data_IF_113242768500
#
_entry.id   IF_113242768500
#
_cell.length_a   1.000
_cell.length_b   1.000
_cell.length_c   1.000
_cell.angle_alpha   90.00
_cell.angle_beta   90.00
_cell.angle_gamma   90.00
#
_symmetry.space_group_name_H-M   'P 1'
#
loop_
_entity.id
_entity.type
_entity.pdbx_description
1 polymer ?
#
# COMPACT_ATOMS: atom_id res chain seq x y z
N UNK A 1 36.68 0.03 -44.51
CA UNK A 1 35.73 -0.79 -43.74
C UNK A 1 34.43 0.23 -43.63
N UNK A 2 33.01 -0.44 -43.79
CA UNK A 2 32.23 0.25 -43.63
C UNK A 2 31.47 -0.69 -42.27
N UNK A 3 31.80 0.30 -40.95
CA UNK A 3 31.66 -0.18 -39.74
C UNK A 3 29.84 -0.97 -39.92
N UNK A 4 29.41 -2.10 -39.28
CA UNK A 4 28.30 -2.66 -39.48
C UNK A 4 27.12 -2.57 -38.70
N UNK A 5 27.51 -1.53 -37.46
CA UNK A 5 26.70 -1.14 -36.47
C UNK A 5 25.59 -0.27 -36.78
N UNK A 6 24.99 -0.23 -38.04
CA UNK A 6 24.22 0.95 -38.36
C UNK A 6 22.69 0.79 -39.15
N UNK A 7 22.26 0.24 -38.58
CA UNK A 7 20.89 -0.69 -38.63
C UNK A 7 20.01 0.27 -38.04
N UNK A 8 18.95 1.05 -38.69
CA UNK A 8 18.09 1.74 -38.12
C UNK A 8 17.07 1.01 -37.62
N UNK A 9 16.96 -0.29 -38.11
CA UNK A 9 16.16 -1.49 -37.81
C UNK A 9 16.13 -1.99 -36.22
N UNK A 10 17.66 -2.33 -35.69
CA UNK A 10 18.18 -2.05 -34.69
C UNK A 10 17.83 -1.29 -33.65
N UNK A 11 18.00 0.09 -33.95
CA UNK A 11 17.62 0.95 -32.76
C UNK A 11 16.13 0.94 -32.50
N UNK A 12 15.16 1.20 -33.49
CA UNK A 12 13.84 0.98 -33.58
C UNK A 12 13.22 -0.77 -32.69
N UNK A 13 13.73 -1.69 -33.51
CA UNK A 13 13.46 -2.76 -31.81
C UNK A 13 13.74 -2.59 -30.89
N UNK A 14 15.51 -1.96 -30.00
CA UNK A 14 15.41 -1.40 -28.95
C UNK A 14 14.39 -0.63 -28.31
N UNK A 15 13.95 0.39 -29.30
CA UNK A 15 12.86 1.50 -28.44
C UNK A 15 11.65 0.68 -28.32
N UNK A 16 11.08 0.07 -29.05
CA UNK A 16 9.93 -0.89 -28.97
C UNK A 16 10.04 -1.94 -28.06
N UNK A 17 11.26 -2.69 -27.43
CA UNK A 17 11.59 -3.27 -26.64
C UNK A 17 11.46 -2.37 -25.52
N UNK A 18 11.78 -1.26 -25.19
CA UNK A 18 11.93 0.09 -24.24
C UNK A 18 10.35 0.23 -23.58
N UNK A 19 9.89 0.48 -25.06
CA UNK A 19 8.31 0.68 -24.53
C UNK A 19 7.68 -0.79 -24.15
N UNK A 20 7.36 -1.46 -25.03
CA UNK A 20 6.98 -3.13 -24.31
C UNK A 20 7.46 -3.28 -22.85
N UNK A 21 8.61 -3.05 -22.37
CA UNK A 21 9.21 -3.68 -21.13
C UNK A 21 8.38 -2.47 -20.42
N UNK A 22 8.16 -1.17 -20.25
CA UNK A 22 8.29 -0.10 -19.40
C UNK A 22 6.43 -0.29 -19.76
N UNK A 23 5.82 -0.51 -20.52
CA UNK A 23 4.44 -1.24 -20.71
C UNK A 23 4.35 -2.18 -19.75
N UNK A 24 5.16 -3.23 -19.49
CA UNK A 24 4.60 -4.80 -18.87
C UNK A 24 5.01 -4.27 -16.84
N UNK A 25 6.02 -3.37 -16.99
CA UNK A 25 6.03 -3.14 -15.84
C UNK A 25 5.05 -2.04 -15.11
N UNK A 26 4.22 -0.83 -16.01
CA UNK A 26 3.27 0.06 -15.69
C UNK A 26 1.90 -1.08 -15.48
N UNK A 27 1.79 -2.02 -16.25
CA UNK A 27 0.15 -2.98 -16.25
C UNK A 27 0.52 -3.41 -14.87
N UNK A 28 1.47 -3.73 -13.68
CA UNK A 28 1.10 -4.03 -12.63
C UNK A 28 2.14 -5.64 -12.39
N UNK A 29 2.48 -5.73 -14.05
CA UNK A 29 3.76 -7.25 -13.63
C UNK A 29 4.94 -6.86 -13.72
N UNK A 30 5.20 -5.70 -13.50
CA UNK A 30 6.65 -5.79 -12.22
C UNK A 30 6.62 -7.05 -11.02
N UNK A 31 7.29 -8.06 -11.34
CA UNK A 31 7.15 -9.09 -10.08
C UNK A 31 7.67 -8.64 -8.70
N UNK A 32 8.37 -7.22 -8.34
CA UNK A 32 8.97 -6.94 -7.48
C UNK A 32 7.84 -5.48 -6.90
N UNK A 33 7.19 -5.61 -5.79
CA UNK A 33 6.50 -4.72 -5.42
C UNK A 33 7.27 -3.12 -4.89
N UNK A 34 8.58 -2.92 -5.19
CA UNK A 34 9.16 -2.13 -5.94
C UNK A 34 8.34 -0.84 -6.72
N UNK A 35 7.80 -1.35 -8.04
CA UNK A 35 7.11 -0.30 -8.70
C UNK A 35 5.88 -0.31 -8.02
N UNK A 36 5.07 -0.80 -7.56
CA UNK A 36 3.59 -0.08 -6.36
C UNK A 36 4.00 0.62 -5.67
N UNK A 37 5.19 0.73 -4.79
CA UNK A 37 5.46 1.95 -3.67
C UNK A 37 6.25 3.09 -4.61
N UNK A 38 6.11 3.24 -5.83
CA UNK A 38 6.57 4.35 -6.67
C UNK A 38 5.60 5.03 -6.68
N UNK A 39 4.13 4.49 -7.01
CA UNK A 39 3.12 5.56 -6.66
C UNK A 39 3.13 6.90 -5.41
N UNK A 40 3.99 6.76 -4.41
CA UNK A 40 4.21 8.09 -3.39
C UNK A 40 4.97 8.98 -4.41
N UNK A 41 5.77 8.90 -4.92
CA UNK A 41 6.34 9.44 -5.73
C UNK A 41 6.10 9.76 -7.36
N UNK A 42 4.55 10.24 -7.25
CA UNK A 42 3.67 10.40 -8.16
C UNK A 42 4.07 11.86 -8.66
N UNK A 43 4.47 11.94 -10.06
CA UNK A 43 4.24 13.25 -10.68
C UNK A 43 3.40 13.63 -11.30
N UNK A 44 2.39 14.89 -10.85
CA UNK A 44 1.59 15.67 -11.11
C UNK A 44 0.36 14.28 -10.55
N UNK A 45 0.42 13.75 -9.75
CA UNK A 45 -0.40 12.59 -9.16
C UNK A 45 -0.62 11.30 -9.93
N UNK A 46 0.10 11.58 -11.10
CA UNK A 46 0.38 10.05 -11.90
C UNK A 46 1.61 9.30 -11.78
N UNK A 47 1.29 8.04 -11.78
CA UNK A 47 2.71 7.58 -11.34
C UNK A 47 3.88 7.39 -12.48
N UNK A 48 5.36 7.33 -12.29
CA UNK A 48 6.07 7.47 -12.87
C UNK A 48 6.02 6.68 -14.21
N UNK A 49 5.65 5.27 -14.15
CA UNK A 49 5.39 4.21 -15.42
C UNK A 49 4.78 5.14 -16.46
N UNK A 50 4.17 5.86 -16.30
CA UNK A 50 2.84 6.86 -17.35
C UNK A 50 3.87 7.80 -17.42
N UNK A 51 4.70 8.35 -16.81
CA UNK A 51 5.46 9.51 -17.85
C UNK A 51 6.29 8.87 -18.19
N UNK A 52 6.95 7.78 -17.80
CA UNK A 52 7.94 7.06 -19.26
C UNK A 52 7.20 6.67 -20.13
N UNK A 53 6.19 6.31 -20.35
CA UNK A 53 5.39 5.97 -21.74
C UNK A 53 5.13 7.12 -22.37
N UNK A 54 4.62 7.68 -21.74
CA UNK A 54 4.69 9.78 -22.29
C UNK A 54 6.09 10.19 -22.88
N UNK A 55 7.09 9.88 -21.89
CA UNK A 55 8.83 10.14 -22.46
C UNK A 55 8.72 9.30 -23.38
N UNK A 56 8.54 8.22 -23.83
CA UNK A 56 9.18 7.46 -25.16
C UNK A 56 8.45 7.42 -26.17
N UNK A 57 6.88 7.50 -25.98
CA UNK A 57 6.37 7.82 -27.28
C UNK A 57 6.79 10.01 -28.15
N UNK A 58 7.13 10.63 -26.87
CA UNK A 58 7.94 11.70 -27.23
C UNK A 58 8.95 11.91 -28.21
N UNK A 59 10.11 10.48 -27.68
CA UNK A 59 11.54 10.55 -27.99
C UNK A 59 11.40 9.42 -29.83
N UNK A 60 10.31 8.68 -29.79
CA UNK A 60 9.64 7.79 -30.97
C UNK A 60 8.87 9.31 -32.02
N UNK A 61 8.11 9.81 -31.54
CA UNK A 61 7.97 11.39 -32.00
C UNK A 61 9.08 12.34 -32.77
N UNK A 62 10.18 12.13 -32.21
CA UNK A 62 11.02 13.16 -32.33
C UNK A 62 11.95 12.69 -33.55
N UNK A 63 12.02 10.92 -33.15
CA UNK A 63 12.96 9.81 -34.00
C UNK A 63 12.26 10.54 -35.48
N UNK A 64 10.90 9.95 -35.63
CA UNK A 64 10.06 10.06 -36.76
C UNK A 64 9.97 11.20 -37.59
N UNK A 65 9.87 12.76 -36.98
CA UNK A 65 10.44 13.63 -37.32
C UNK A 65 11.79 13.83 -38.04
N UNK A 66 12.43 13.46 -37.62
CA UNK A 66 13.63 13.24 -38.21
C UNK A 66 14.54 14.24 -37.37
N UNK A 67 14.32 14.71 -36.10
CA UNK A 67 14.58 15.94 -35.21
C UNK A 67 15.82 15.56 -34.31
N UNK A 68 16.88 16.10 -34.84
CA UNK A 68 18.47 15.01 -34.16
C UNK A 68 18.75 15.59 -32.92
N UNK A 69 18.51 17.20 -32.96
CA UNK A 69 19.23 17.67 -32.03
C UNK A 69 18.01 17.50 -30.98
N UNK A 70 16.87 18.14 -30.67
CA UNK A 70 15.66 17.35 -29.97
C UNK A 70 15.73 16.23 -29.32
N UNK A 71 15.76 14.87 -30.08
CA UNK A 71 15.75 13.92 -29.80
C UNK A 71 16.79 13.81 -28.79
N UNK A 72 18.60 13.68 -29.49
CA UNK A 72 19.40 13.84 -28.63
C UNK A 72 19.38 14.49 -27.30
N UNK A 73 18.42 15.87 -27.46
CA UNK A 73 18.76 16.81 -26.27
C UNK A 73 17.33 15.28 -25.08
N UNK A 74 16.44 15.10 -25.48
CA UNK A 74 15.57 14.20 -24.82
C UNK A 74 15.83 12.70 -24.62
N UNK A 75 16.67 12.42 -24.93
CA UNK A 75 17.78 11.03 -24.42
C UNK A 75 18.71 11.56 -23.23
N UNK A 76 19.18 12.52 -23.05
CA UNK A 76 19.81 12.80 -22.46
C UNK A 76 18.93 13.49 -20.58
N UNK A 77 17.91 14.11 -21.10
CA UNK A 77 17.14 14.50 -19.85
C UNK A 77 16.48 12.67 -19.61
N UNK A 78 16.18 12.09 -20.70
CA UNK A 78 15.88 10.69 -20.06
C UNK A 78 16.80 9.78 -18.82
N UNK A 79 18.01 9.95 -19.77
CA UNK A 79 18.62 9.43 -18.78
C UNK A 79 19.22 10.10 -17.58
N UNK A 80 19.25 10.90 -17.32
CA UNK A 80 19.09 12.09 -16.26
C UNK A 80 17.98 11.46 -14.88
N UNK A 81 16.60 11.43 -15.72
CA UNK A 81 15.43 10.93 -15.03
C UNK A 81 15.80 9.54 -13.87
N UNK A 82 16.01 8.88 -15.48
CA UNK A 82 15.90 7.34 -14.88
C UNK A 82 17.28 7.19 -13.50
N UNK A 83 18.62 7.83 -14.07
CA UNK A 83 19.86 8.03 -12.95
C UNK A 83 18.82 8.73 -11.80
N UNK A 84 18.35 9.55 -11.60
CA UNK A 84 17.68 9.98 -10.54
C UNK A 84 16.48 9.22 -9.78
N UNK A 85 16.00 8.54 -10.38
CA UNK A 85 14.87 7.55 -9.93
C UNK A 85 15.85 6.15 -9.54
N UNK A 86 16.65 6.04 -10.06
CA UNK A 86 17.49 4.38 -9.57
C UNK A 86 18.24 4.70 -8.10
N UNK A 87 18.85 6.46 -8.37
CA UNK A 87 19.56 6.77 -6.73
C UNK A 87 18.64 6.83 -5.52
N UNK A 88 17.22 7.85 -5.86
CA UNK A 88 16.20 7.44 -5.04
C UNK A 88 15.88 6.00 -4.15
N UNK A 89 15.43 5.17 -5.34
CA UNK A 89 15.31 3.55 -4.79
C UNK A 89 16.42 2.82 -3.91
N UNK A 90 17.77 3.76 -4.68
CA UNK A 90 18.63 2.68 -3.53
C UNK A 90 18.96 3.55 -2.18
N UNK A 91 18.53 4.85 -2.30
CA UNK A 91 18.76 5.45 -0.76
C UNK A 91 17.42 5.29 0.27
N UNK A 92 16.60 4.41 -0.60
CA UNK A 92 15.41 4.31 0.61
C UNK A 92 15.35 2.79 0.37
N UNK A 93 16.83 1.97 0.24
CA UNK A 93 17.13 0.06 0.41
C UNK A 93 16.25 -0.41 -0.91
N UNK A 94 15.94 -0.05 -1.81
CA UNK A 94 15.26 -0.55 -3.06
C UNK A 94 15.64 -0.70 -3.82
N UNK A 95 16.23 -1.85 -4.36
CA UNK A 95 17.00 -2.23 -5.45
C UNK A 95 16.12 -2.92 -6.23
N UNK A 96 15.82 -2.43 -8.21
CA UNK A 96 15.18 -2.85 -8.71
C UNK A 96 16.04 -2.99 -9.90
N UNK A 97 15.96 -4.32 -10.38
CA UNK A 97 16.51 -4.44 -11.45
C UNK A 97 16.42 -4.28 -12.44
N UNK A 98 15.20 -4.37 -12.77
CA UNK A 98 13.80 -3.86 -13.89
C UNK A 98 14.29 -2.45 -14.08
N UNK A 99 14.32 -1.65 -13.09
CA UNK A 99 14.35 0.04 -13.03
C UNK A 99 16.09 0.11 -13.18
N UNK A 100 16.67 -1.05 -13.23
CA UNK A 100 18.20 -0.50 -13.37
C UNK A 100 18.61 -0.74 -15.01
N UNK A 101 17.75 -2.16 -15.37
CA UNK A 101 17.67 -2.53 -16.64
C UNK A 101 17.28 -1.06 -17.94
N UNK A 102 16.47 -0.63 -17.20
CA UNK A 102 15.72 -0.15 -17.91
C UNK A 102 16.56 1.53 -18.10
N UNK A 103 17.45 2.15 -17.07
CA UNK A 103 18.44 3.14 -17.08
C UNK A 103 19.31 2.66 -17.87
N UNK A 104 20.11 1.70 -17.86
CA UNK A 104 20.96 1.09 -18.91
C UNK A 104 20.63 1.02 -20.33
N UNK A 105 19.51 0.85 -20.09
CA UNK A 105 18.49 0.91 -21.76
C UNK A 105 18.69 2.44 -22.53
N UNK A 106 18.23 3.03 -21.41
CA UNK A 106 17.85 4.59 -22.06
C UNK A 106 19.75 5.87 -22.00
N UNK A 107 20.35 5.22 -21.17
CA UNK A 107 21.62 5.21 -21.61
C UNK A 107 22.39 4.60 -22.98
N UNK A 108 22.21 2.94 -23.15
CA UNK A 108 22.74 2.69 -24.53
C UNK A 108 21.55 3.39 -26.04
N UNK A 109 20.04 3.75 -25.87
CA UNK A 109 19.67 4.59 -26.63
C UNK A 109 20.54 6.17 -26.75
N UNK A 110 20.77 6.54 -26.05
CA UNK A 110 21.04 8.03 -25.90
C UNK A 110 22.56 7.52 -26.60
N UNK A 111 23.39 6.99 -25.99
CA UNK A 111 24.85 6.91 -26.89
C UNK A 111 24.47 6.45 -28.29
N UNK A 112 23.50 5.86 -29.06
CA UNK A 112 23.55 5.10 -30.37
C UNK A 112 22.19 6.31 -30.67
N UNK A 113 21.86 7.43 -30.70
CA UNK A 113 21.15 8.98 -30.74
C UNK A 113 22.73 9.75 -30.72
N UNK A 114 23.68 9.67 -30.41
CA UNK A 114 24.94 10.15 -30.67
C UNK A 114 25.93 10.00 -31.59
N UNK A 115 25.87 8.44 -31.83
CA UNK A 115 26.87 7.89 -32.88
C UNK A 115 25.96 7.49 -33.87
N UNK A 116 24.57 7.33 -34.07
CA UNK A 116 24.36 6.85 -35.51
C UNK A 116 24.14 7.72 -36.40
N UNK A 117 24.56 7.94 -37.42
CA UNK A 117 24.29 8.70 -38.73
C UNK A 117 22.81 8.40 -39.29
N UNK A 118 21.61 8.56 -39.06
CA UNK A 118 20.37 8.58 -39.63
C UNK A 118 19.99 9.07 -41.29
N UNK A 119 20.04 8.24 -42.21
CA UNK A 119 19.60 9.18 -43.16
C UNK A 119 18.20 9.64 -42.88
N UNK A 120 17.44 10.35 -43.07
CA UNK A 120 16.33 11.08 -43.22
C UNK A 120 15.01 9.95 -43.70
N UNK A 121 15.82 9.72 -45.00
CA UNK A 121 14.67 8.71 -45.69
C UNK A 121 14.28 7.50 -44.67
N UNK A 122 15.33 6.90 -43.95
CA UNK A 122 15.22 5.60 -43.46
C UNK A 122 14.67 5.73 -42.11
N UNK A 123 15.24 6.91 -41.72
CA UNK A 123 14.30 7.23 -39.98
C UNK A 123 13.09 7.54 -40.29
N UNK A 124 12.62 8.00 -41.49
CA UNK A 124 11.31 8.16 -41.73
C UNK A 124 10.43 6.87 -42.23
N UNK A 125 10.67 6.24 -42.99
CA UNK A 125 10.02 4.72 -43.36
C UNK A 125 10.41 4.02 -41.78
N UNK A 126 10.99 3.79 -40.91
CA UNK A 126 11.14 2.81 -39.97
C UNK A 126 10.48 3.83 -38.86
N UNK A 127 10.00 5.47 -38.82
CA UNK A 127 9.22 5.76 -38.27
C UNK A 127 7.89 4.98 -37.99
N UNK A 128 7.52 5.21 -38.88
CA UNK A 128 5.98 4.52 -39.23
C UNK A 128 5.59 3.62 -39.21
N UNK A 129 6.49 2.48 -39.58
CA UNK A 129 6.63 1.07 -39.36
C UNK A 129 5.75 1.07 -37.74
N UNK A 130 6.57 1.41 -36.86
CA UNK A 130 7.21 1.15 -35.57
C UNK A 130 6.41 2.19 -34.59
N UNK A 131 6.38 3.18 -34.84
CA UNK A 131 5.66 4.35 -34.24
C UNK A 131 3.58 3.91 -33.97
N UNK A 132 2.94 3.19 -34.37
CA UNK A 132 1.99 3.29 -34.89
C UNK A 132 2.04 2.27 -33.50
N UNK A 133 2.50 0.82 -33.60
CA UNK A 133 2.71 0.17 -32.48
C UNK A 133 2.78 0.68 -31.55
N UNK A 134 3.85 1.43 -31.14
CA UNK A 134 4.13 1.89 -29.80
C UNK A 134 3.11 3.02 -28.99
N UNK A 135 2.69 3.79 -30.34
CA UNK A 135 1.45 4.56 -29.72
C UNK A 135 0.12 3.73 -29.52
N UNK A 136 -0.16 2.52 -29.90
CA UNK A 136 -1.42 1.85 -29.70
C UNK A 136 -1.03 1.27 -28.09
N UNK A 137 0.18 0.74 -28.25
CA UNK A 137 0.87 -0.03 -26.59
C UNK A 137 0.69 0.80 -25.51
N UNK A 138 0.89 1.97 -25.92
CA UNK A 138 0.75 3.40 -24.69
C UNK A 138 -0.56 3.84 -24.79
N UNK A 139 -1.18 3.84 -25.91
CA UNK A 139 -2.92 4.78 -24.91
C UNK A 139 -3.84 3.40 -24.89
N UNK A 140 -3.73 1.77 -25.12
CA UNK A 140 -4.26 1.14 -24.71
C UNK A 140 -4.80 1.02 -22.87
N UNK A 141 -3.45 1.33 -22.23
CA UNK A 141 -3.49 1.02 -21.30
C UNK A 141 -4.21 2.36 -20.19
N UNK A 142 -4.34 3.59 -21.04
CA UNK A 142 -4.70 4.88 -20.78
C UNK A 142 -5.74 4.39 -20.70
N UNK A 143 -6.83 3.84 -21.35
CA UNK A 143 -7.94 3.34 -22.20
C UNK A 143 -8.49 2.61 -20.54
N UNK A 144 -7.77 1.14 -20.91
CA UNK A 144 -8.08 0.26 -20.48
C UNK A 144 -7.96 0.28 -18.73
N UNK A 145 -6.73 0.66 -18.19
CA UNK A 145 -6.22 0.88 -16.73
C UNK A 145 -7.22 1.45 -16.05
N UNK A 146 -7.55 2.74 -16.94
CA UNK A 146 -8.95 3.82 -16.17
C UNK A 146 -10.22 3.01 -15.93
N UNK A 147 -10.67 2.38 -16.58
CA UNK A 147 -11.76 1.27 -16.06
C UNK A 147 -11.47 0.57 -15.18
N UNK A 148 -10.39 0.44 -14.94
CA UNK A 148 -10.09 -1.07 -14.13
C UNK A 148 -9.68 -0.82 -12.10
N UNK A 149 -9.01 0.58 -12.51
CA UNK A 149 -8.71 0.99 -11.32
C UNK A 149 -9.90 1.98 -10.40
N UNK A 150 -10.98 2.03 -10.83
CA UNK A 150 -12.23 3.06 -10.08
C UNK A 150 -13.55 1.86 -9.78
N UNK A 151 -12.95 0.19 -9.87
CA UNK A 151 -13.57 -0.55 -9.22
C UNK A 151 -13.40 -0.71 -8.04
N UNK A 152 -13.28 0.36 -6.86
CA UNK A 152 -13.15 0.30 -5.33
C UNK A 152 -14.64 -0.83 -5.11
N UNK A 153 -14.47 -1.91 -4.77
CA UNK A 153 -15.79 -2.74 -4.65
C UNK A 153 -16.04 -1.82 -2.89
N UNK A 154 -17.51 -1.94 -3.08
CA UNK A 154 -18.51 -0.89 -2.66
C UNK A 154 -18.23 -1.36 -1.12
N UNK A 155 -17.51 -0.57 -0.12
CA UNK A 155 -17.62 -1.17 1.21
C UNK A 155 -18.47 -1.35 1.56
N UNK A 156 -20.06 -1.22 1.41
CA UNK A 156 -21.09 -1.98 1.95
C UNK A 156 -21.34 -3.25 1.51
N UNK A 157 -21.01 -3.57 -0.09
CA UNK A 157 -20.77 -5.17 -0.26
C UNK A 157 -19.48 -5.59 0.36
N UNK A 158 -18.39 -5.45 0.70
CA UNK A 158 -17.56 -5.73 1.98
C UNK A 158 -17.72 -6.20 3.17
N UNK A 159 -18.44 -4.99 3.52
CA UNK A 159 -19.04 -5.10 5.15
C UNK A 159 -20.46 -5.98 5.21
N UNK A 160 -21.55 -6.18 4.04
CA UNK A 160 -21.85 -7.07 4.52
C UNK A 160 -21.82 -8.72 4.04
N UNK A 161 -21.05 -9.04 3.47
CA UNK A 161 -20.45 -10.04 3.10
C UNK A 161 -19.66 -10.49 4.36
N UNK A 162 -18.85 -9.88 4.87
CA UNK A 162 -17.85 -9.94 6.52
C UNK A 162 -19.10 -10.35 7.20
N UNK A 163 -20.46 -9.53 7.30
CA UNK A 163 -21.83 -9.43 8.13
C UNK A 163 -22.52 -10.78 7.94
N UNK A 164 -22.43 -11.70 6.94
CA UNK A 164 -22.81 -12.67 6.83
C UNK A 164 -22.40 -14.05 6.54
N UNK A 165 -21.26 -13.82 7.09
CA UNK A 165 -20.07 -14.85 7.09
C UNK A 165 -20.09 -15.17 8.51
N UNK A 166 -19.90 -14.29 9.51
CA UNK A 166 -19.85 -13.91 10.85
C UNK A 166 -21.32 -14.39 11.42
N UNK A 167 -22.43 -14.13 10.42
CA UNK A 167 -24.14 -14.66 11.00
C UNK A 167 -23.78 -16.14 10.60
N UNK A 168 -23.00 -16.70 9.60
CA UNK A 168 -23.43 -17.93 9.38
C UNK A 168 -22.93 -18.68 10.09
N UNK A 169 -21.56 -18.39 10.24
CA UNK A 169 -20.61 -19.16 11.77
C UNK A 169 -21.16 -19.59 13.16
N UNK A 170 -22.28 -18.18 13.36
CA UNK A 170 -23.14 -18.78 14.49
C UNK A 170 -24.15 -19.61 14.45
N UNK A 171 -24.88 -19.68 13.59
CA UNK A 171 -25.56 -20.75 13.25
C UNK A 171 -25.13 -22.12 12.83
N UNK A 172 -24.32 -22.18 12.30
CA UNK A 172 -23.61 -23.81 12.73
C UNK A 172 -23.44 -23.98 14.24
N UNK A 173 -22.32 -23.45 15.25
CA UNK A 173 -22.11 -23.58 16.08
C UNK A 173 -23.53 -23.78 17.02
N UNK A 174 -24.85 -22.80 16.59
CA UNK A 174 -26.19 -23.46 18.08
C UNK A 174 -26.75 -24.54 17.56
N UNK A 175 -26.52 -25.29 16.33
CA UNK A 175 -26.85 -26.28 16.12
C UNK A 175 -26.15 -27.76 17.00
N UNK A 176 -25.08 -27.71 17.60
CA UNK A 176 -24.09 -28.64 18.31
C UNK A 176 -24.36 -28.22 19.82
N UNK A 177 -25.05 -27.18 20.60
CA UNK A 177 -25.31 -26.94 22.03
C UNK A 177 -26.83 -27.77 22.03
N UNK A 178 -27.37 -27.71 21.33
CA UNK A 178 -28.79 -27.95 21.85
C UNK A 178 -29.05 -29.27 22.12
N UNK A 179 -28.09 -30.54 21.79
CA UNK A 179 -27.99 -31.80 22.17
C UNK A 179 -27.49 -31.85 23.65
N UNK A 180 -26.71 -31.14 24.11
CA UNK A 180 -26.34 -30.70 25.77
C UNK A 180 -26.98 -30.85 26.69
N UNK A 181 -28.14 -29.64 26.51
CA UNK A 181 -29.12 -29.06 27.80
C UNK A 181 -30.30 -30.06 28.01
N UNK A 182 -30.23 -31.53 27.91
CA UNK A 182 -31.13 -32.46 28.42
C UNK A 182 -30.47 -32.77 29.30
N UNK A 183 -29.67 -32.57 30.43
CA UNK A 183 -29.40 -33.26 31.85
C UNK A 183 -29.51 -31.67 32.71
N UNK A 184 -30.42 -31.71 33.14
CA UNK A 184 -30.80 -31.45 34.57
C UNK A 184 -31.59 -31.89 35.53
N UNK A 185 -30.61 -32.12 36.59
CA UNK A 185 -31.01 -32.25 37.83
C UNK A 185 -31.80 -31.39 38.78
N UNK A 186 -32.47 -32.09 39.13
CA UNK A 186 -33.74 -30.95 39.90
C UNK A 186 -33.04 -30.77 41.18
N UNK A 187 -32.61 -29.14 41.25
CA UNK A 187 -32.41 -28.62 42.91
C UNK A 187 -33.34 -28.51 43.93
N UNK A 188 -33.53 -28.81 45.19
CA UNK A 188 -34.45 -29.36 45.93
C UNK A 188 -34.53 -27.47 46.45
N UNK A 189 -35.54 -26.91 46.81
CA UNK A 189 -35.75 -25.43 46.88
C UNK A 189 -35.93 -25.92 48.73
N UNK A 190 -35.30 -24.90 49.28
CA UNK A 190 -35.48 -24.26 50.52
C UNK A 190 -34.42 -22.82 50.93
N UNK A 191 -34.95 -21.76 51.17
CA UNK A 191 -34.78 -20.94 52.13
C UNK A 191 -35.48 -19.85 52.00
N UNK A 192 -35.36 -19.70 53.31
CA UNK A 192 -36.77 -18.39 53.50
C UNK A 192 -36.43 -16.63 53.58
N UNK A 193 -37.45 -16.11 52.97
CA UNK A 193 -37.18 -14.60 52.71
C UNK A 193 -36.62 -13.32 54.17
N UNK A 194 -35.90 -12.71 54.24
CA UNK A 194 -35.12 -11.96 55.36
C UNK A 194 -36.51 -10.51 54.88
N UNK A 195 -36.43 -9.42 55.73
CA UNK A 195 -37.47 -8.46 55.98
C UNK A 195 -36.23 -7.27 55.19
N UNK A 196 -37.52 -6.35 54.96
CA UNK A 196 -37.32 -4.79 54.05
C UNK A 196 -36.33 -4.14 55.23
N UNK A 197 -35.65 -2.76 54.74
CA UNK A 197 -35.27 -2.27 55.13
C UNK A 197 -35.86 -0.36 54.51
N UNK A 198 -35.47 0.15 55.35
CA UNK A 198 -36.31 1.82 55.15
C UNK A 198 -35.75 2.72 54.31
N UNK A 199 -36.23 3.61 53.01
CA UNK A 199 -36.40 4.22 51.79
C UNK A 199 -35.23 5.49 52.72
N UNK A 200 -33.98 5.66 52.95
CA UNK A 200 -32.86 6.73 52.56
C UNK A 200 -33.08 8.05 51.64
N UNK A 201 -33.51 8.97 51.71
CA UNK A 201 -33.64 10.19 50.97
C UNK A 201 -32.60 10.66 50.19
N UNK A 202 -32.18 10.00 48.82
CA UNK A 202 -31.51 10.25 48.29
C UNK A 202 -30.50 11.90 48.09
N UNK A 203 -29.26 11.91 48.25
CA UNK A 203 -28.91 13.03 48.45
C UNK A 203 -28.32 13.25 46.69
N UNK A 204 -28.72 14.61 46.39
CA UNK A 204 -28.54 14.73 45.29
C UNK A 204 -26.75 14.83 44.42
N UNK A 205 -26.97 13.69 44.00
CA UNK A 205 -25.12 12.99 43.77
C UNK A 205 -25.34 14.66 42.62
N UNK A 206 -23.90 14.85 42.98
CA UNK A 206 -23.31 16.02 41.59
C UNK A 206 -23.12 15.59 40.14
N UNK A 207 -23.95 16.61 38.93
CA UNK A 207 -24.04 16.43 38.13
C UNK A 207 -22.71 15.49 36.88
N UNK A 208 -23.10 14.39 36.78
CA UNK A 208 -21.35 13.97 36.12
C UNK A 208 -20.87 15.28 35.11
N UNK A 209 -19.70 15.39 34.88
CA UNK A 209 -19.35 16.08 34.19
C UNK A 209 -18.97 15.25 32.79
N UNK A 210 -19.68 15.85 32.14
CA UNK A 210 -19.56 15.27 30.50
C UNK A 210 -18.60 14.63 30.24
N UNK A 211 -18.03 13.70 30.34
CA UNK A 211 -16.38 13.46 29.64
C UNK A 211 -16.53 13.53 28.46
N UNK A 212 -16.42 14.16 27.14
CA UNK A 212 -16.07 13.60 25.52
C UNK A 212 -15.90 12.48 25.35
N UNK A 213 -16.77 12.04 24.52
CA UNK A 213 -16.52 10.44 23.94
C UNK A 213 -14.89 10.35 23.97
N UNK A 214 -14.80 8.77 24.94
CA UNK A 214 -13.76 8.02 24.87
C UNK A 214 -12.81 7.79 24.13
N UNK A 215 -11.64 8.41 23.66
CA UNK A 215 -10.62 8.13 22.33
C UNK A 215 -10.11 6.63 22.18
N UNK A 216 -11.29 6.17 21.84
CA UNK A 216 -11.11 4.63 21.67
C UNK A 216 -10.71 4.16 20.21
N UNK A 217 -9.61 3.82 19.87
CA UNK A 217 -9.52 2.67 18.51
C UNK A 217 -10.41 1.64 18.71
N UNK A 218 -11.57 1.42 17.59
CA UNK A 218 -12.34 0.15 17.32
C UNK A 218 -11.25 -0.71 16.91
N UNK A 219 -10.84 -1.75 17.43
CA UNK A 219 -10.27 -2.52 16.01
C UNK A 219 -11.08 -4.54 16.75
N UNK A 220 -9.94 -5.05 15.94
CA UNK A 220 -10.47 -6.93 16.37
C UNK A 220 -9.36 -7.40 16.43
N UNK A 221 -9.61 -8.44 17.46
CA UNK A 221 -8.15 -9.48 17.88
C UNK A 221 -7.79 -10.50 16.89
N UNK A 222 -7.21 -11.48 16.79
CA UNK A 222 -7.50 -12.11 15.56
C UNK A 222 -8.42 -13.96 15.61
N UNK A 223 -8.94 -13.11 16.38
CA UNK A 223 -10.35 -14.35 16.17
C UNK A 223 -11.56 -13.58 15.56
N UNK A 224 -11.28 -12.53 15.27
CA UNK A 224 -12.11 -11.29 14.40
C UNK A 224 -13.01 -10.54 15.70
N UNK A 225 -12.51 -10.77 17.37
CA UNK A 225 -13.45 -10.12 17.92
C UNK A 225 -13.79 -8.65 18.50
N UNK A 226 -14.49 -7.85 18.28
CA UNK A 226 -14.00 -6.26 18.38
C UNK A 226 -13.90 -5.96 19.97
N UNK A 227 -13.09 -4.96 19.93
CA UNK A 227 -12.24 -4.49 20.84
C UNK A 227 -11.80 -3.17 21.10
N UNK A 228 -12.03 -2.40 22.17
CA UNK A 228 -11.86 -1.13 22.30
C UNK A 228 -10.37 -0.60 22.45
N UNK A 229 -9.22 -0.43 21.90
CA UNK A 229 -8.14 0.49 22.53
C UNK A 229 -8.07 1.70 22.76
N UNK A 230 -7.68 1.66 23.99
CA UNK A 230 -7.66 3.03 25.00
C UNK A 230 -6.36 3.89 24.35
N UNK A 231 -6.04 5.21 23.49
CA UNK A 231 -5.40 5.36 22.52
C UNK A 231 -4.93 6.33 23.75
N UNK A 232 -5.26 7.24 25.07
CA UNK A 232 -4.65 7.56 26.88
C UNK A 232 -3.79 6.87 27.10
N UNK A 233 -4.07 5.39 27.26
CA UNK A 233 -3.09 4.49 28.04
C UNK A 233 -2.12 3.77 27.11
N UNK A 234 -2.43 3.48 26.09
CA UNK A 234 -1.08 3.08 24.95
C UNK A 234 -1.26 3.65 23.37
N UNK A 235 0.07 4.04 22.77
CA UNK A 235 -0.61 4.66 21.23
C UNK A 235 -0.16 2.85 20.58
N UNK A 236 -1.19 3.56 19.59
CA UNK A 236 -1.19 2.70 18.50
C UNK A 236 -0.14 2.69 17.46
N UNK A 237 0.43 2.00 17.02
CA UNK A 237 1.49 1.73 15.88
C UNK A 237 0.82 0.78 14.37
N UNK A 238 0.06 2.05 13.82
CA UNK A 238 -0.48 1.34 11.94
C UNK A 238 0.54 0.64 11.79
N UNK A 239 0.55 -0.63 11.02
CA UNK A 239 1.69 -0.87 9.81
C UNK A 239 0.87 -1.94 9.20
N UNK A 240 1.22 -2.12 7.92
CA UNK A 240 1.20 -3.30 7.08
C UNK A 240 2.25 -4.61 7.26
N UNK A 241 2.00 -5.66 6.94
CA UNK A 241 2.91 -6.93 6.67
C UNK A 241 3.57 -6.74 5.75
N UNK A 242 3.15 -6.01 4.59
CA UNK A 242 4.20 -6.05 2.87
C UNK A 242 5.01 -4.65 3.30
N UNK A 243 4.58 -3.98 4.31
CA UNK A 243 5.15 -2.42 3.92
C UNK A 243 6.75 -2.62 4.80
N UNK A 244 7.73 -2.21 3.63
CA UNK A 244 8.70 -2.42 4.41
C UNK A 244 9.41 -1.17 4.95
N UNK A 245 8.95 0.08 5.11
CA UNK A 245 9.34 1.08 6.00
C UNK A 245 8.79 0.84 7.32
N UNK A 246 7.02 0.00 7.30
CA UNK A 246 6.89 -0.48 8.95
C UNK A 246 8.14 -1.05 9.57
N UNK A 247 9.08 -2.22 8.96
CA UNK A 247 10.21 -2.72 9.60
C UNK A 247 10.83 -1.99 10.58
N UNK A 248 11.14 -1.18 10.35
CA UNK A 248 11.83 0.03 11.15
C UNK A 248 11.21 0.78 12.32
N UNK A 249 9.64 0.82 11.92
CA UNK A 249 9.11 1.50 13.45
C UNK A 249 8.98 0.37 14.17
N UNK A 250 8.33 -0.92 14.00
CA UNK A 250 7.74 -2.75 14.19
C UNK A 250 9.31 -2.44 15.06
N UNK A 251 11.03 -2.57 14.53
CA UNK A 251 12.25 -2.91 14.96
C UNK A 251 12.48 -2.04 16.45
N UNK A 252 11.92 -0.87 16.07
CA UNK A 252 12.46 0.36 17.39
C UNK A 252 11.01 0.15 18.35
N UNK A 253 10.25 -0.29 17.73
CA UNK A 253 9.19 -0.34 18.90
C UNK A 253 9.55 -1.49 20.12
N UNK A 254 10.28 -2.45 19.45
CA UNK A 254 10.44 -4.33 20.16
C UNK A 254 11.80 -3.41 21.33
N UNK A 255 12.20 -2.28 20.58
CA UNK A 255 13.84 -2.35 21.99
C UNK A 255 13.13 -0.57 22.80
N UNK A 256 11.74 -0.89 22.91
CA UNK A 256 11.72 0.08 23.56
C UNK A 256 10.75 -0.95 25.22
N UNK A 257 10.96 -0.48 26.48
CA UNK A 257 10.64 -1.03 27.65
C UNK A 257 8.98 -1.50 27.00
N UNK A 258 8.53 -2.95 27.67
CA UNK A 258 6.90 -3.54 27.60
C UNK A 258 5.76 -2.35 27.94
N UNK A 259 6.15 -1.85 29.15
CA UNK A 259 4.78 -0.86 29.24
C UNK A 259 4.97 0.54 28.24
N UNK A 260 5.81 1.03 27.77
CA UNK A 260 6.01 2.11 26.72
C UNK A 260 5.72 1.92 25.00
N UNK A 261 5.63 0.30 25.30
CA UNK A 261 5.84 -0.24 23.96
C UNK A 261 4.27 -0.02 22.79
N UNK A 262 4.22 0.78 21.68
CA UNK A 262 2.84 0.85 21.27
C UNK A 262 1.97 -0.41 20.98
N UNK A 263 0.76 -0.32 20.90
CA UNK A 263 0.22 -1.40 20.53
C UNK A 263 0.24 -1.51 18.93
N UNK A 264 0.78 -2.82 18.39
CA UNK A 264 0.61 -3.14 16.97
C UNK A 264 -0.79 -3.48 16.06
N UNK A 265 -1.41 -2.14 15.47
CA UNK A 265 -2.27 -2.40 14.46
C UNK A 265 -1.97 -2.43 13.57
N UNK A 266 -2.52 -3.89 12.96
CA UNK A 266 -2.46 -3.96 11.09
C UNK A 266 -3.58 -3.47 10.60
N UNK A 267 -3.36 -3.05 9.29
CA UNK A 267 -4.48 -2.42 8.41
C UNK A 267 -3.98 -2.41 7.18
N UNK A 268 -4.37 -1.64 6.19
CA UNK A 268 -4.54 -2.05 4.37
C UNK A 268 -3.79 -2.95 3.76
N UNK A 269 -5.00 -3.75 4.24
CA UNK A 269 -4.97 -5.83 3.73
C UNK A 269 -5.28 -5.54 2.19
N UNK A 270 -4.10 -6.28 1.19
CA UNK A 270 -4.19 -6.08 -0.17
C UNK A 270 -5.18 -7.11 -0.79
N UNK A 271 -5.17 -8.07 0.03
CA UNK A 271 -6.23 -9.23 -0.28
C UNK A 271 -7.29 -9.73 0.48
N UNK A 272 -8.46 -8.98 0.57
CA UNK A 272 -9.63 -8.75 1.35
C UNK A 272 -10.28 -10.49 1.22
N UNK A 273 -9.90 -10.66 -0.40
CA UNK A 273 -10.66 -12.29 -0.50
C UNK A 273 -9.89 -13.31 0.75
N UNK A 274 -8.76 -12.77 0.92
CA UNK A 274 -7.69 -13.91 1.40
C UNK A 274 -7.84 -13.12 3.04
N UNK A 275 -8.55 -12.44 3.62
CA UNK A 275 -8.36 -11.80 5.06
C UNK A 275 -7.43 -12.53 6.09
N UNK A 276 -7.62 -13.49 5.84
CA UNK A 276 -7.14 -14.82 7.09
C UNK A 276 -5.32 -14.93 6.92
N UNK A 277 -5.00 -15.50 5.36
CA UNK A 277 -4.12 -15.06 5.31
C UNK A 277 -3.03 -13.87 5.70
N UNK A 278 -3.82 -12.84 5.69
CA UNK A 278 -3.04 -11.43 5.75
C UNK A 278 -3.08 -10.89 7.04
N UNK A 279 -4.41 -11.62 7.76
CA UNK A 279 -4.00 -11.56 9.28
C UNK A 279 -3.06 -11.92 9.92
N UNK A 280 -2.71 -13.39 9.75
CA UNK A 280 -1.63 -14.56 9.89
C UNK A 280 -0.28 -13.64 9.62
N UNK A 281 -0.10 -13.17 7.93
CA UNK A 281 1.29 -12.69 7.99
C UNK A 281 0.94 -11.34 8.92
N UNK A 282 0.51 -10.69 9.49
CA UNK A 282 0.65 -9.37 10.18
C UNK A 282 1.04 -10.30 11.65
N UNK A 283 0.05 -10.78 12.15
CA UNK A 283 0.75 -11.47 12.92
C UNK A 283 2.22 -11.72 13.52
N UNK A 284 2.41 -13.01 12.29
CA UNK A 284 3.93 -13.07 12.02
C UNK A 284 5.11 -11.84 12.49
N UNK A 285 4.64 -11.02 11.67
CA UNK A 285 5.68 -9.85 11.54
C UNK A 285 5.84 -8.89 12.80
N UNK A 286 4.74 -9.03 13.18
CA UNK A 286 4.89 -7.80 14.85
C UNK A 286 4.74 -8.78 16.26
N UNK A 287 4.52 -10.01 15.65
CA UNK A 287 4.57 -10.82 17.35
C UNK A 287 5.63 -10.99 18.56
N UNK A 288 6.89 -10.38 18.41
CA UNK A 288 7.26 -9.46 19.60
C UNK A 288 6.98 -8.22 19.55
N UNK A 289 5.83 -7.75 19.58
CA UNK A 289 5.37 -6.80 20.32
C UNK A 289 3.74 -6.96 21.26
N UNK A 290 3.78 -8.07 21.09
CA UNK A 290 3.13 -8.79 21.89
C UNK A 290 1.51 -9.25 20.77
N UNK A 291 -0.01 -9.10 21.37
CA UNK A 291 -0.84 -9.52 20.24
C UNK A 291 -1.50 -8.51 18.83
N UNK A 292 -1.27 -8.40 17.86
CA UNK A 292 -1.23 -7.84 17.12
C UNK A 292 -3.25 -7.58 16.64
N UNK A 293 -3.83 -6.16 16.47
CA UNK A 293 -4.94 -5.75 16.32
C UNK A 293 -5.12 -5.64 14.75
N UNK A 294 -6.41 -5.44 14.39
CA UNK A 294 -6.94 -5.15 13.16
C UNK A 294 -7.82 -4.02 12.92
N UNK A 295 -7.36 -3.84 11.82
CA UNK A 295 -8.49 -2.59 11.41
C UNK A 295 -9.09 -2.19 10.27
N UNK A 296 -10.11 -2.58 9.41
CA UNK A 296 -10.36 -2.60 7.67
C UNK A 296 -10.41 -1.13 7.74
N UNK A 297 -11.12 -0.45 8.30
CA UNK A 297 -10.80 0.96 7.95
C UNK A 297 -9.85 1.88 8.49
N UNK A 298 -8.16 2.05 7.96
CA UNK A 298 -7.26 3.03 8.36
C UNK A 298 -7.87 4.40 8.82
N UNK A 299 -7.17 4.91 10.18
CA UNK A 299 -7.98 6.20 10.76
C UNK A 299 -6.99 7.00 10.60
N UNK A 300 -5.95 6.56 9.39
CA UNK A 300 -4.52 7.25 9.19
C UNK A 300 -4.43 7.40 7.36
N UNK A 301 -3.96 8.31 6.54
CA UNK A 301 -3.76 8.12 5.11
C UNK A 301 -2.72 7.19 4.32
N UNK A 302 -2.06 6.53 5.70
CA UNK A 302 -0.64 5.70 5.47
C UNK A 302 -0.06 4.62 6.74
N UNK A 303 0.66 4.23 6.26
CA UNK A 303 1.57 3.15 7.05
C UNK A 303 2.98 3.43 7.28
N UNK A 304 3.96 3.68 7.80
CA UNK A 304 3.45 3.10 9.32
C UNK A 304 3.32 4.58 9.94
N UNK A 305 1.76 4.40 10.46
CA UNK A 305 1.41 5.51 11.45
C UNK A 305 1.35 5.49 13.16
N UNK A 306 1.66 6.56 13.98
CA UNK A 306 1.69 6.14 15.36
C UNK A 306 0.24 7.16 15.60
N UNK A 307 -1.12 6.52 16.41
CA UNK A 307 -1.70 7.22 17.01
C UNK A 307 -1.62 7.00 18.63
N UNK A 308 -1.98 8.33 18.79
CA UNK A 308 -2.41 8.72 20.57
C UNK A 308 -2.96 9.80 20.65
N UNK A 309 -3.52 9.82 22.17
CA UNK A 309 -4.55 10.81 22.86
C UNK A 309 -4.23 11.21 23.13
N UNK A 310 -3.65 13.05 23.77
CA UNK A 310 -3.28 14.05 24.71
C UNK A 310 -3.60 15.16 24.94
N UNK A 311 -5.55 14.43 25.03
CA UNK A 311 -6.13 15.54 25.15
C UNK A 311 -7.07 15.95 23.70
N UNK A 312 -6.48 15.48 22.43
CA UNK A 312 -6.78 15.46 20.95
C UNK A 312 -6.19 14.30 20.62
N UNK A 313 -6.87 13.50 19.63
CA UNK A 313 -5.99 12.88 18.74
C UNK A 313 -5.25 13.05 18.11
N UNK A 314 -3.52 12.35 18.22
CA UNK A 314 -2.88 12.81 17.65
C UNK A 314 -2.69 12.04 16.75
N UNK A 315 -2.17 12.27 15.01
CA UNK A 315 -1.48 10.91 14.42
C UNK A 315 -0.47 11.51 13.13
N UNK A 316 0.73 10.75 13.68
CA UNK A 316 1.54 11.26 12.65
C UNK A 316 1.78 9.85 12.00
N UNK A 317 2.41 10.10 10.29
CA UNK A 317 2.26 9.31 9.22
C UNK A 317 4.07 9.03 8.47
N UNK A 318 4.40 8.24 8.61
CA UNK A 318 6.00 8.07 7.94
C UNK A 318 7.16 7.33 8.97
N UNK A 319 8.09 6.78 8.42
CA UNK A 319 8.52 5.98 9.48
C UNK A 319 9.56 7.12 10.34
N UNK A 320 10.37 8.24 9.25
CA UNK A 320 11.00 9.42 10.48
C UNK A 320 10.36 9.91 11.38
N UNK A 321 8.84 10.15 10.84
CA UNK A 321 8.15 11.11 11.90
C UNK A 321 7.66 10.09 12.88
N UNK A 322 7.18 8.76 12.66
CA UNK A 322 6.63 7.72 13.99
C UNK A 322 8.12 7.17 15.04
N UNK A 323 9.22 7.72 14.14
CA UNK A 323 10.55 7.23 15.33
C UNK A 323 10.35 8.36 15.73
N UNK A 324 11.17 9.26 15.84
CA UNK A 324 10.71 10.86 16.77
C UNK A 324 9.57 10.79 17.46
N UNK A 325 8.54 10.53 17.48
CA UNK A 325 6.95 10.65 18.01
C UNK A 325 7.40 9.49 19.14
N UNK A 326 7.54 8.47 18.63
CA UNK A 326 7.72 7.17 19.63
C UNK A 326 9.27 7.43 20.76
N UNK A 327 9.77 8.47 20.38
CA UNK A 327 10.56 8.98 21.65
C UNK A 327 9.76 10.02 22.68
N UNK A 328 8.89 10.63 22.44
CA UNK A 328 8.41 11.46 23.18
C UNK A 328 6.66 11.06 23.78
N UNK A 329 5.65 10.09 22.86
CA UNK A 329 4.91 9.70 23.20
C UNK A 329 4.85 9.17 25.09
N UNK A 330 4.14 9.48 26.05
CA UNK A 330 3.93 8.99 27.10
C UNK A 330 4.26 7.72 27.50
#
# INVERSE_FOLDING_TARGET
>A
MRCVFQSPALYTALALYAAGLSYFTSAGLCITDACGQTVHYAFLGYPWGVWGAVFYAVVAGLFAAGAVWPLRAAMLVGVGVHAYLVAILIRNGISCLLCLHLAFLALGLAVAAFTVRLSPLVARRYAFLFSLPAIAIVLAPAMFGYAHTQREPDLAEVLDALRQEAAGEFRAGTHSAQTAADFREPVPADEPAKPAAHPEKPVPEPSPKQEGPEPVLLAFDARGTVVQLNLRERPALLFSWWCSSCDRALSEAIKMPPERRPVPVATYFRDRNNLQAEIQRSQEKASLLGPVYHVLEPPAEGVPALLWHDGELRTVVGAASVLDAMAHVP
#
